data_IF_264273887697
#
_entry.id   IF_264273887697
#
_cell.length_a   1.000
_cell.length_b   1.000
_cell.length_c   1.000
_cell.angle_alpha   90.00
_cell.angle_beta   90.00
_cell.angle_gamma   90.00
#
_symmetry.space_group_name_H-M   'P 1'
#
loop_
_entity.id
_entity.type
_entity.pdbx_description
1 polymer ?
#
# COMPACT_ATOMS: atom_id res chain seq x y z
N UNK A 1 -3.03 -0.37 -17.89
CA UNK A 1 -4.48 -0.52 -16.78
C UNK A 1 -3.71 0.70 -16.01
N UNK A 2 -2.51 0.99 -15.31
CA UNK A 2 -2.25 1.97 -14.46
C UNK A 2 -2.40 3.10 -14.98
N UNK A 3 -2.11 3.64 -16.81
CA UNK A 3 -2.67 4.77 -17.73
C UNK A 3 -4.08 4.63 -17.33
N UNK A 4 -4.74 3.97 -17.59
CA UNK A 4 -6.23 4.72 -17.83
C UNK A 4 -6.94 5.22 -15.91
N UNK A 5 -6.09 4.63 -15.04
CA UNK A 5 -6.90 4.55 -13.99
C UNK A 5 -5.98 5.92 -13.45
N UNK A 6 -5.00 6.89 -14.36
CA UNK A 6 -4.26 7.83 -13.93
C UNK A 6 -4.56 8.95 -14.80
N UNK A 7 -5.25 8.39 -15.91
CA UNK A 7 -5.84 9.46 -17.53
C UNK A 7 -7.26 10.21 -16.66
N UNK A 8 -8.08 8.94 -16.16
CA UNK A 8 -9.41 9.15 -15.75
C UNK A 8 -9.38 9.37 -14.34
N UNK A 9 -8.67 10.31 -13.18
CA UNK A 9 -8.59 10.84 -12.11
C UNK A 9 -9.42 10.05 -10.94
N UNK A 10 -9.42 8.94 -11.48
CA UNK A 10 -10.02 7.69 -10.55
C UNK A 10 -9.60 7.59 -9.10
N UNK A 11 -7.97 7.05 -9.61
CA UNK A 11 -7.10 7.22 -8.60
C UNK A 11 -7.10 8.29 -7.43
N UNK A 12 -6.67 9.44 -7.79
CA UNK A 12 -6.83 10.51 -6.81
C UNK A 12 -8.13 11.31 -6.31
N UNK A 13 -9.36 10.37 -7.09
CA UNK A 13 -10.73 10.81 -6.61
C UNK A 13 -10.85 9.67 -5.26
N UNK A 14 -10.24 8.52 -5.80
CA UNK A 14 -10.53 7.69 -4.60
C UNK A 14 -9.76 7.42 -3.41
N UNK A 15 -8.39 8.16 -3.96
CA UNK A 15 -7.61 8.70 -2.72
C UNK A 15 -8.00 9.71 -1.83
N UNK A 16 -8.23 10.62 -2.41
CA UNK A 16 -9.15 11.93 -1.50
C UNK A 16 -10.71 11.65 -0.64
N UNK A 17 -11.22 10.40 -1.10
CA UNK A 17 -12.13 9.97 -0.37
C UNK A 17 -11.97 8.73 0.51
N UNK A 18 -10.82 8.15 -0.02
CA UNK A 18 -9.72 7.50 1.40
C UNK A 18 -9.28 8.19 2.56
N UNK A 19 -8.70 9.38 2.19
CA UNK A 19 -7.94 10.60 3.29
C UNK A 19 -8.78 10.94 3.94
N UNK A 20 -10.48 11.48 2.94
CA UNK A 20 -11.47 12.15 4.09
C UNK A 20 -12.05 11.04 4.94
N UNK A 21 -11.89 9.76 4.92
CA UNK A 21 -12.73 8.87 5.87
C UNK A 21 -11.41 8.23 6.65
N UNK A 22 -9.90 8.26 6.60
CA UNK A 22 -8.83 7.86 7.47
C UNK A 22 -8.63 8.92 8.38
N UNK A 23 -8.77 8.56 9.81
CA UNK A 23 -8.19 9.41 10.83
C UNK A 23 -6.73 9.63 10.76
N UNK A 24 -6.11 10.16 9.62
CA UNK A 24 -4.28 10.76 9.60
C UNK A 24 -4.13 11.39 10.76
N UNK A 25 -5.32 12.05 11.36
CA UNK A 25 -4.54 12.83 12.39
C UNK A 25 -4.65 12.37 13.75
N UNK A 26 -4.65 11.14 13.92
CA UNK A 26 -5.07 10.49 15.27
C UNK A 26 -3.62 10.73 16.39
N UNK A 27 -3.61 10.43 17.72
CA UNK A 27 -2.53 11.00 18.30
C UNK A 27 -1.98 9.92 18.38
N UNK A 28 -1.82 8.67 17.99
CA UNK A 28 -1.57 7.21 17.88
C UNK A 28 -0.51 6.97 16.43
N UNK A 29 0.81 7.14 16.33
CA UNK A 29 1.90 6.85 15.65
C UNK A 29 1.30 5.31 14.73
N UNK A 30 1.12 4.48 15.13
CA UNK A 30 0.61 3.32 15.00
C UNK A 30 -0.62 3.34 14.29
N UNK A 31 -1.50 4.14 15.06
CA UNK A 31 -2.91 4.35 14.01
C UNK A 31 -2.74 5.38 12.55
N UNK A 32 -1.99 6.44 12.40
CA UNK A 32 -1.53 6.76 11.29
C UNK A 32 -0.69 5.60 10.61
N UNK A 33 0.21 5.09 10.89
CA UNK A 33 1.07 4.06 10.24
C UNK A 33 0.11 3.09 9.20
N UNK A 34 -0.63 2.29 10.05
CA UNK A 34 -1.91 1.44 9.54
C UNK A 34 -2.65 2.28 8.60
N UNK A 35 -3.01 3.26 8.77
CA UNK A 35 -4.22 4.17 7.54
C UNK A 35 -3.20 4.52 6.43
N UNK A 36 -1.97 4.90 6.26
CA UNK A 36 -0.81 5.30 5.07
C UNK A 36 -0.68 3.70 4.69
N UNK A 37 -0.84 2.47 5.00
CA UNK A 37 -0.26 1.49 4.97
C UNK A 37 -1.77 0.76 4.50
N UNK A 38 -2.79 0.92 5.06
CA UNK A 38 -4.41 0.50 4.39
C UNK A 38 -4.55 1.13 3.20
N UNK A 39 -4.36 2.82 2.76
CA UNK A 39 -4.72 3.54 1.64
C UNK A 39 -3.43 2.94 0.53
N UNK A 40 -2.13 2.68 0.99
CA UNK A 40 -1.61 1.78 -0.02
C UNK A 40 -2.26 0.58 -0.53
N UNK A 41 -2.51 -0.34 0.59
CA UNK A 41 -3.14 -1.71 0.03
C UNK A 41 -4.62 -1.69 -1.01
N UNK A 42 -5.55 -0.57 -0.51
CA UNK A 42 -6.71 -0.33 -1.49
C UNK A 42 -6.12 -0.03 -2.40
N UNK A 43 -5.29 0.76 -2.82
CA UNK A 43 -4.68 1.59 -4.04
C UNK A 43 -3.92 0.76 -4.84
N UNK A 44 -3.64 -0.05 -4.40
CA UNK A 44 -2.74 -1.57 -4.86
C UNK A 44 -3.71 -2.75 -5.21
N UNK A 45 -5.20 -3.18 -4.71
CA UNK A 45 -5.80 -4.03 -5.40
C UNK A 45 -6.62 -3.04 -6.50
N UNK A 46 -6.48 -1.76 -6.16
CA UNK A 46 -7.81 -1.33 -7.44
C UNK A 46 -7.00 -0.95 -8.74
N UNK A 47 -5.62 -0.85 -8.40
CA UNK A 47 -4.26 -0.27 -9.66
C UNK A 47 -3.55 -0.96 -10.18
N UNK A 48 -2.85 -2.03 -9.12
CA UNK A 48 -1.61 -2.16 -9.41
C UNK A 48 -0.31 -2.06 -8.98
N UNK A 49 0.66 -2.98 -8.87
CA UNK A 49 1.89 -2.59 -7.88
C UNK A 49 2.79 -1.77 -9.07
N UNK A 50 2.74 -1.40 -10.00
CA UNK A 50 2.79 -0.05 -10.88
C UNK A 50 2.22 1.06 -10.40
N UNK A 51 0.89 0.69 -10.42
CA UNK A 51 0.02 2.02 -10.57
C UNK A 51 -0.47 2.85 -9.14
N UNK A 52 0.19 1.98 -7.86
CA UNK A 52 -0.25 2.22 -6.86
C UNK A 52 0.71 3.47 -6.43
N UNK A 53 2.16 2.97 -6.80
CA UNK A 53 3.12 4.17 -5.66
C UNK A 53 2.95 5.68 -7.06
N UNK A 54 2.30 5.74 -8.27
CA UNK A 54 2.07 6.81 -9.11
C UNK A 54 0.45 7.83 -8.08
N UNK A 55 -0.15 6.88 -7.81
CA UNK A 55 -1.01 7.68 -7.18
C UNK A 55 -0.78 7.88 -5.51
N UNK A 56 -0.17 7.12 -4.89
CA UNK A 56 -0.16 7.92 -3.97
C UNK A 56 1.60 8.79 -3.62
N UNK A 57 2.46 8.87 -4.82
CA UNK A 57 3.24 10.11 -5.28
C UNK A 57 2.46 11.15 -4.82
N UNK A 58 1.12 11.40 -6.14
CA UNK A 58 0.51 12.31 -6.37
C UNK A 58 -0.35 12.82 -4.90
N UNK A 59 -0.54 12.47 -3.48
CA UNK A 59 -1.33 12.64 -2.82
C UNK A 59 -0.29 12.56 -1.54
N UNK A 60 1.00 12.28 -1.87
CA UNK A 60 1.86 12.11 -0.50
C UNK A 60 2.13 13.28 0.16
N UNK A 61 2.02 14.74 -0.21
CA UNK A 61 1.87 16.18 0.39
C UNK A 61 1.06 16.43 1.16
N UNK A 62 -0.28 16.18 0.91
CA UNK A 62 -1.68 16.46 1.88
C UNK A 62 -1.46 15.24 2.47
N UNK A 63 -0.85 13.93 2.55
CA UNK A 63 -0.83 12.74 3.89
C UNK A 63 -0.07 13.15 4.63
N UNK A 64 1.54 13.93 4.08
CA UNK A 64 2.75 14.43 5.08
C UNK A 64 1.63 15.63 5.65
N UNK A 65 1.23 16.50 5.68
CA UNK A 65 0.73 17.55 6.01
C UNK A 65 -0.60 17.03 7.11
N UNK A 66 -0.92 16.10 6.98
CA UNK A 66 -2.21 15.31 7.73
C UNK A 66 -1.56 14.78 8.64
N UNK A 67 -0.75 13.78 8.44
CA UNK A 67 0.13 13.22 9.44
C UNK A 67 1.34 13.64 10.40
N UNK A 68 1.70 14.84 10.42
CA UNK A 68 2.89 15.78 10.45
C UNK A 68 4.25 14.76 10.10
N UNK A 69 4.43 13.89 9.19
CA UNK A 69 5.30 13.25 8.82
C UNK A 69 6.10 13.52 8.09
N UNK A 70 7.61 13.97 7.96
CA UNK A 70 8.24 14.25 6.56
C UNK A 70 7.86 13.34 5.45
N UNK A 71 7.66 13.80 4.24
CA UNK A 71 7.38 13.77 2.62
C UNK A 71 8.09 12.34 2.46
N UNK A 72 10.07 12.63 2.55
CA UNK A 72 10.27 11.42 2.37
C UNK A 72 9.51 9.49 3.46
N UNK A 73 8.87 10.16 4.56
CA UNK A 73 8.52 8.93 5.28
C UNK A 73 7.12 8.58 5.21
N UNK A 74 6.47 9.42 4.06
CA UNK A 74 4.85 8.63 3.92
C UNK A 74 5.44 8.14 2.47
N UNK A 75 6.41 8.37 1.66
CA UNK A 75 6.78 7.76 0.60
C UNK A 75 7.54 6.14 0.91
N UNK A 76 7.79 6.26 2.13
CA UNK A 76 8.78 5.16 2.37
C UNK A 76 7.36 3.88 2.69
N UNK A 77 6.57 4.67 3.79
CA UNK A 77 5.72 4.06 4.45
C UNK A 77 4.74 3.33 3.38
N UNK A 78 4.18 3.71 2.44
CA UNK A 78 3.25 2.82 0.94
C UNK A 78 4.26 2.15 0.60
N UNK A 79 5.32 1.85 0.69
CA UNK A 79 5.88 0.55 0.10
C UNK A 79 6.02 -0.45 1.05
N UNK A 80 5.83 -0.87 2.25
CA UNK A 80 5.16 -1.41 2.92
C UNK A 80 4.10 -2.07 2.79
N UNK A 81 2.95 -1.53 1.72
CA UNK A 81 1.62 -2.50 1.93
C UNK A 81 1.95 -3.43 0.53
N UNK A 82 3.26 -3.13 -0.03
CA UNK A 82 3.47 -4.22 -1.01
C UNK A 82 3.71 -5.74 -0.01
N UNK A 83 4.21 -5.44 0.75
CA UNK A 83 3.78 -7.14 1.69
C UNK A 83 2.55 -7.55 1.76
N UNK A 84 1.75 -7.11 1.10
CA UNK A 84 0.03 -7.18 1.57
C UNK A 84 -0.68 -7.80 -0.36
N UNK A 85 -0.01 -8.33 -0.79
CA UNK A 85 0.05 -8.73 -2.03
C UNK A 85 -1.31 -10.05 -2.10
N UNK A 86 -2.35 -9.76 -2.62
CA UNK A 86 -3.26 -11.45 -2.48
C UNK A 86 -3.40 -11.73 -3.58
N UNK A 87 -3.71 -10.65 -4.88
CA UNK A 87 -4.02 -11.32 -6.04
C UNK A 87 -2.65 -11.10 -7.07
N UNK A 88 -2.66 -12.53 -8.06
CA UNK A 88 -2.19 -12.31 -9.71
C UNK A 88 -2.22 -11.48 -10.34
N UNK A 89 -2.93 -10.80 -10.63
CA UNK A 89 -3.18 -8.98 -11.24
C UNK A 89 -2.30 -8.53 -10.92
N UNK A 90 -2.33 -8.31 -9.92
CA UNK A 90 -1.41 -6.70 -8.69
C UNK A 90 0.11 -6.74 -9.48
N UNK A 91 0.14 -7.99 -9.83
CA UNK A 91 1.93 -8.15 -10.28
C UNK A 91 1.86 -8.61 -11.98
N UNK A 92 2.98 -7.58 -12.77
CA UNK A 92 2.87 -8.37 -14.04
C UNK A 92 3.82 -9.57 -14.29
N UNK A 93 4.66 -9.85 -13.46
CA UNK A 93 5.30 -11.07 -13.32
C UNK A 93 5.06 -12.11 -13.32
N UNK A 94 3.64 -12.47 -12.41
CA UNK A 94 2.75 -13.16 -11.89
C UNK A 94 1.44 -13.79 -12.96
N UNK A 95 0.74 -12.81 -13.69
CA UNK A 95 0.12 -12.56 -15.13
C UNK A 95 1.21 -13.32 -15.72
N UNK A 96 2.74 -12.88 -16.43
CA UNK A 96 2.93 -13.75 -17.04
C UNK A 96 3.19 -15.00 -16.41
N UNK A 97 3.71 -15.37 -14.98
CA UNK A 97 4.22 -16.51 -14.75
C UNK A 97 2.98 -17.59 -14.54
N UNK A 98 1.46 -17.22 -14.80
CA UNK A 98 0.73 -17.86 -15.04
C UNK A 98 0.58 -18.42 -16.68
N UNK A 99 0.60 -17.37 -17.16
CA UNK A 99 0.70 -17.79 -18.51
C UNK A 99 1.14 -19.00 -19.22
N UNK A 100 2.76 -18.98 -18.63
CA UNK A 100 4.09 -20.09 -19.16
C UNK A 100 3.22 -21.13 -18.08
N UNK A 101 3.39 -21.26 -16.57
CA UNK A 101 2.71 -22.29 -16.34
C UNK A 101 1.56 -22.88 -16.36
N UNK A 102 0.83 -22.11 -17.01
CA UNK A 102 -0.96 -23.16 -17.17
C UNK A 102 -1.62 -23.16 -15.89
N UNK A 103 -1.14 -22.60 -14.45
CA UNK A 103 -2.01 -22.85 -13.59
C UNK A 103 -3.15 -22.03 -13.29
N UNK A 104 -4.05 -22.87 -12.51
CA UNK A 104 -5.46 -22.00 -12.19
C UNK A 104 -4.84 -21.30 -10.85
N UNK A 105 -5.75 -20.05 -10.81
CA UNK A 105 -5.58 -18.63 -10.35
C UNK A 105 -5.29 -18.98 -8.54
N UNK A 106 -5.84 -20.22 -8.22
CA UNK A 106 -6.43 -20.47 -6.85
C UNK A 106 -5.25 -21.23 -6.35
N UNK A 107 -4.33 -21.55 -7.09
CA UNK A 107 -2.88 -21.96 -6.61
C UNK A 107 -1.88 -21.03 -6.47
N UNK A 108 -1.73 -19.75 -6.69
CA UNK A 108 -0.82 -18.93 -7.06
C UNK A 108 -1.42 -18.22 -5.50
N UNK A 109 -3.07 -17.93 -5.17
CA UNK A 109 -4.10 -17.41 -4.17
C UNK A 109 -2.92 -18.07 -3.10
N UNK A 110 -3.36 -19.58 -3.20
CA UNK A 110 -2.96 -20.38 -1.78
C UNK A 110 -1.43 -20.33 -1.75
N UNK A 111 -0.87 -20.06 -1.96
CA UNK A 111 0.68 -19.31 -1.70
C UNK A 111 0.56 -17.53 -1.20
N UNK A 112 0.02 -16.74 -2.13
CA UNK A 112 0.18 -15.80 -1.80
C UNK A 112 -0.24 -15.15 -0.41
N UNK A 113 -1.68 -15.37 0.07
CA UNK A 113 -2.19 -15.65 1.08
C UNK A 113 -1.43 -15.72 2.32
N UNK A 114 -1.11 -17.00 2.58
CA UNK A 114 0.22 -17.25 3.71
C UNK A 114 1.22 -16.12 3.97
N UNK A 115 1.61 -15.48 2.52
CA UNK A 115 2.73 -14.53 2.59
C UNK A 115 2.27 -12.73 3.10
N UNK A 116 0.88 -12.98 2.54
CA UNK A 116 0.22 -11.59 2.51
C UNK A 116 0.13 -11.44 4.80
N UNK A 117 -0.79 -12.75 5.27
CA UNK A 117 -0.33 -12.99 6.52
C UNK A 117 1.03 -12.38 6.97
N UNK A 118 1.62 -13.51 6.62
CA UNK A 118 3.27 -13.20 7.39
C UNK A 118 3.78 -11.54 7.10
N UNK A 119 3.37 -11.14 6.15
CA UNK A 119 3.31 -9.55 5.95
C UNK A 119 2.74 -8.49 7.00
N UNK A 120 1.51 -8.92 7.01
CA UNK A 120 0.94 -8.14 7.88
C UNK A 120 0.90 -8.33 9.44
N UNK A 121 1.19 -9.41 9.87
CA UNK A 121 1.43 -10.14 11.27
C UNK A 121 2.75 -9.86 11.83
N UNK A 122 4.11 -9.88 10.69
CA UNK A 122 5.23 -10.46 11.56
C UNK A 122 5.92 -8.78 10.57
N UNK A 123 6.03 -8.87 9.46
CA UNK A 123 6.78 -7.59 8.92
C UNK A 123 6.52 -6.33 9.24
N UNK A 124 5.28 -6.04 9.20
CA UNK A 124 4.54 -4.70 9.44
C UNK A 124 4.57 -4.15 10.54
N UNK A 125 4.65 -5.05 12.06
CA UNK A 125 4.83 -4.26 12.90
C UNK A 125 6.04 -4.54 13.30
N UNK A 126 6.49 -5.09 12.74
CA UNK A 126 8.36 -5.27 12.69
C UNK A 126 8.83 -4.02 12.59
N UNK A 127 8.44 -3.72 10.98
CA UNK A 127 8.66 -2.59 10.32
C UNK A 127 8.43 -0.70 11.17
N UNK A 128 7.01 -1.34 11.80
CA UNK A 128 6.60 -0.17 12.59
C UNK A 128 7.79 0.43 13.81
N UNK A 129 7.84 -1.40 14.55
CA UNK A 129 9.16 -0.86 16.17
C UNK A 129 10.43 -0.60 15.20
N UNK A 130 10.74 -1.08 14.45
CA UNK A 130 12.04 0.00 13.55
C UNK A 130 12.38 1.14 13.32
N UNK A 131 10.57 1.91 12.95
CA UNK A 131 10.89 2.94 12.59
C UNK A 131 10.32 4.16 13.66
N UNK A 132 9.72 3.66 14.81
CA UNK A 132 9.51 4.32 16.07
C UNK A 132 11.33 4.12 16.53
N UNK A 133 11.73 3.33 17.08
CA UNK A 133 13.65 3.18 16.85
C UNK A 133 13.94 4.21 16.52
N UNK A 134 14.09 4.12 15.22
CA UNK A 134 15.20 5.07 14.11
C UNK A 134 14.22 6.76 14.35
N UNK A 135 13.22 6.53 15.08
CA UNK A 135 12.54 8.16 14.77
C UNK A 135 12.27 8.69 13.96
N UNK A 136 11.45 7.59 13.15
CA UNK A 136 10.94 8.37 11.59
C UNK A 136 9.38 8.64 11.72
N UNK A 137 8.72 7.62 12.87
CA UNK A 137 7.51 7.57 13.17
C UNK A 137 7.39 8.65 14.53
N UNK A 138 6.99 9.72 15.15
CA UNK A 138 6.67 9.98 16.53
C UNK A 138 5.23 9.37 16.90
N UNK A 139 6.19 9.25 18.17
CA UNK A 139 5.00 8.18 18.96
C UNK A 139 3.64 8.97 18.66
#
# INVERSE_FOLDING_TARGET
MGTVVTQSGLGETLANFLIAKMDLTAESGLQKFVSVIGLGWILQLVTTLPGQPAIMTAISEPIAIATGWPLATVLMTQVSAWALLIFPYQAPPLVATRVISGLPISKFIRLMIPFALFGAFISLPLQYFWWKFLGYISA
#
